data_IF_896078910441
#
_entry.id   IF_896078910441
#
_cell.length_a   1.000
_cell.length_b   1.000
_cell.length_c   1.000
_cell.angle_alpha   90.00
_cell.angle_beta   90.00
_cell.angle_gamma   90.00
#
_symmetry.space_group_name_H-M   'P 1'
#
loop_
_entity.id
_entity.type
_entity.pdbx_description
1 polymer ?
#
# COMPACT_ATOMS: atom_id res chain seq x y z
N UNK A 1 4.06 6.34 -5.54
CA UNK A 1 2.65 5.66 -6.53
C UNK A 1 1.58 5.90 -5.60
N UNK A 2 0.32 5.62 -5.80
CA UNK A 2 -0.77 6.24 -4.93
C UNK A 2 -1.28 4.66 -4.40
N UNK A 3 -0.54 3.73 -4.04
CA UNK A 3 -0.52 2.21 -3.60
C UNK A 3 0.80 1.63 -2.62
N UNK A 4 0.32 1.66 -1.28
CA UNK A 4 1.06 1.53 -0.66
C UNK A 4 0.72 -0.41 0.29
N UNK A 5 2.43 -1.02 0.78
CA UNK A 5 2.62 -1.79 1.60
C UNK A 5 2.28 -1.14 3.13
N UNK A 6 1.45 -2.37 4.20
CA UNK A 6 1.17 -2.70 5.28
C UNK A 6 1.71 -3.33 5.91
N UNK A 7 1.66 -3.42 7.25
CA UNK A 7 2.29 -4.73 8.25
C UNK A 7 1.38 -4.51 8.90
N UNK A 8 -0.03 -4.17 9.00
CA UNK A 8 -1.48 -4.37 9.41
C UNK A 8 -2.53 -4.40 8.88
N UNK A 9 -3.84 -4.68 9.53
CA UNK A 9 -5.16 -4.78 8.75
C UNK A 9 -5.77 -3.34 8.88
N UNK A 10 -5.37 -2.56 9.99
CA UNK A 10 -5.54 -1.24 9.90
C UNK A 10 -5.08 0.12 9.06
N UNK A 11 -4.36 -0.77 8.54
CA UNK A 11 -2.95 0.52 7.78
C UNK A 11 -2.16 1.85 8.45
N UNK A 12 -1.80 1.27 9.44
CA UNK A 12 -1.20 2.20 10.04
C UNK A 12 0.42 1.79 9.78
N UNK A 13 1.13 0.26 9.97
CA UNK A 13 2.25 0.35 9.95
C UNK A 13 2.67 0.63 8.08
N UNK A 14 2.69 1.51 7.74
CA UNK A 14 3.11 1.50 6.15
C UNK A 14 4.41 0.89 6.00
N UNK A 15 4.70 0.13 5.31
CA UNK A 15 6.10 -0.13 4.64
C UNK A 15 6.80 0.85 4.12
N UNK A 16 7.90 1.30 4.65
CA UNK A 16 9.10 2.44 3.59
C UNK A 16 9.16 2.35 2.31
N UNK A 17 8.93 3.10 1.52
CA UNK A 17 9.20 2.90 -0.09
C UNK A 17 10.81 3.10 -0.45
N UNK A 18 11.61 2.41 -0.51
CA UNK A 18 13.11 2.76 -1.23
C UNK A 18 13.58 3.53 -0.27
N UNK A 19 13.51 4.38 1.00
CA UNK A 19 14.23 5.49 1.83
C UNK A 19 14.40 3.95 3.10
N UNK A 20 13.84 2.75 3.60
CA UNK A 20 14.20 2.10 4.47
C UNK A 20 14.21 2.60 5.97
N UNK A 21 13.25 3.69 6.00
CA UNK A 21 12.73 4.02 7.50
C UNK A 21 11.96 3.18 8.54
N UNK A 22 11.13 2.38 7.44
CA UNK A 22 10.20 1.18 8.14
C UNK A 22 10.21 0.31 7.23
N UNK A 23 11.24 -0.24 6.55
CA UNK A 23 11.18 -1.43 6.20
C UNK A 23 10.52 -2.87 6.30
N UNK A 24 10.02 -3.52 5.66
CA UNK A 24 9.31 -5.28 5.89
C UNK A 24 10.52 -6.02 6.53
N UNK A 25 11.36 -5.88 7.53
CA UNK A 25 12.39 -6.54 8.50
C UNK A 25 11.99 -7.36 9.65
N UNK A 26 13.00 -8.22 9.71
CA UNK A 26 13.10 -8.93 11.49
C UNK A 26 14.24 -9.37 11.41
N UNK A 27 14.05 -9.78 12.62
CA UNK A 27 15.65 -10.30 13.17
C UNK A 27 15.20 -12.05 13.34
N UNK A 28 16.00 -12.44 12.17
CA UNK A 28 16.31 -13.80 12.12
C UNK A 28 17.68 -14.61 13.07
N UNK A 29 17.82 -16.06 13.27
CA UNK A 29 18.40 -16.37 13.64
C UNK A 29 18.39 -18.02 13.20
N UNK A 30 19.80 -17.70 11.80
CA UNK A 30 20.07 -18.63 10.91
C UNK A 30 20.86 -19.86 11.67
N UNK A 31 20.92 -19.93 12.86
CA UNK A 31 22.17 -20.66 13.44
C UNK A 31 21.68 -22.46 13.11
N UNK A 32 20.33 -22.66 13.61
CA UNK A 32 19.06 -23.79 13.00
C UNK A 32 18.49 -23.55 11.89
N UNK A 33 18.73 -22.34 10.78
CA UNK A 33 17.82 -21.47 10.26
C UNK A 33 16.25 -21.39 10.66
N UNK A 34 15.36 -20.28 10.43
CA UNK A 34 14.07 -19.86 11.13
C UNK A 34 13.69 -19.16 9.68
N UNK A 35 12.35 -19.72 10.14
CA UNK A 35 11.40 -19.29 9.03
C UNK A 35 10.38 -18.35 10.13
N UNK A 36 9.89 -17.38 9.18
CA UNK A 36 8.63 -16.69 10.19
C UNK A 36 7.74 -15.84 8.28
N UNK A 37 6.42 -16.13 9.16
CA UNK A 37 5.56 -15.49 8.02
C UNK A 37 4.41 -14.40 8.67
N UNK A 38 4.49 -13.68 7.42
CA UNK A 38 4.00 -12.12 8.13
C UNK A 38 2.87 -12.03 6.55
N UNK A 39 1.70 -11.38 7.42
CA UNK A 39 0.71 -11.14 6.19
C UNK A 39 0.69 -9.43 5.85
N UNK A 40 0.90 -9.00 4.90
CA UNK A 40 0.87 -7.64 4.27
C UNK A 40 -0.38 -7.57 3.55
N UNK A 41 -0.65 -5.94 3.71
CA UNK A 41 -1.81 -5.56 3.00
C UNK A 41 -1.26 -3.89 2.53
N UNK A 42 -1.81 -4.19 0.77
CA UNK A 42 -1.70 -3.77 -0.14
C UNK A 42 -2.69 -2.41 -0.54
N UNK A 43 -3.30 -1.30 -0.07
CA UNK A 43 -3.93 -0.82 -0.27
C UNK A 43 -3.82 0.98 -0.77
N UNK A 44 -4.80 1.66 -1.02
CA UNK A 44 -4.35 2.94 -1.67
C UNK A 44 -4.55 3.69 -0.73
N UNK A 45 -3.63 5.21 -0.91
CA UNK A 45 -3.00 6.09 0.19
C UNK A 45 -4.67 6.57 0.39
N UNK A 46 -4.72 6.51 1.35
CA UNK A 46 -6.17 7.22 2.12
C UNK A 46 -5.97 8.44 3.37
N UNK A 47 -6.75 8.50 3.77
CA UNK A 47 -7.55 9.45 5.00
C UNK A 47 -9.00 9.46 5.28
N UNK A 48 -9.24 9.82 6.28
CA UNK A 48 -10.45 10.37 6.65
C UNK A 48 -10.80 12.07 6.30
N UNK A 49 -12.38 12.40 6.07
CA UNK A 49 -12.31 13.61 5.93
C UNK A 49 -12.54 14.02 8.09
N UNK A 50 -11.72 15.10 8.29
CA UNK A 50 -11.64 15.52 9.76
C UNK A 50 -12.91 16.17 9.84
N UNK A 51 -13.57 16.78 8.86
CA UNK A 51 -15.00 17.47 8.96
C UNK A 51 -15.82 17.28 7.80
N UNK A 52 -17.31 16.79 8.86
CA UNK A 52 -18.05 17.02 7.16
C UNK A 52 -17.86 17.98 6.14
N UNK A 53 -18.13 17.89 4.69
CA UNK A 53 -18.18 18.79 3.88
C UNK A 53 -19.42 18.86 2.68
N UNK A 54 -19.66 20.10 2.86
CA UNK A 54 -21.15 20.33 2.03
C UNK A 54 -20.96 20.31 0.55
N UNK A 55 -22.15 19.91 -0.28
CA UNK A 55 -21.61 19.81 -1.82
C UNK A 55 -21.09 21.27 -2.90
N UNK A 56 -21.33 22.43 -1.60
CA UNK A 56 -20.81 23.79 -2.46
C UNK A 56 -19.51 24.25 -2.07
N UNK A 57 -18.90 23.05 -0.91
CA UNK A 57 -17.37 23.75 -0.43
C UNK A 57 -16.51 23.12 -1.31
N UNK A 58 -14.99 24.31 -1.65
CA UNK A 58 -14.20 23.90 -2.10
C UNK A 58 -12.95 23.72 -1.27
N UNK A 59 -12.72 23.76 0.22
CA UNK A 59 -12.16 23.87 1.51
C UNK A 59 -12.34 22.35 2.01
N UNK A 60 -11.55 21.36 1.54
CA UNK A 60 -11.72 19.90 2.16
C UNK A 60 -10.89 19.84 3.44
N UNK A 61 -11.46 18.75 4.28
CA UNK A 61 -10.24 18.83 5.82
C UNK A 61 -10.18 17.37 6.11
N UNK A 62 -9.04 17.26 6.07
CA UNK A 62 -8.21 15.58 6.14
C UNK A 62 -7.74 15.26 7.65
N UNK A 63 -7.64 14.50 7.96
CA UNK A 63 -7.17 14.03 9.16
C UNK A 63 -6.07 13.84 9.53
N UNK A 64 -5.05 13.74 8.11
CA UNK A 64 -3.85 13.44 8.15
C UNK A 64 -3.86 14.05 6.21
N UNK A 65 -2.25 14.36 6.34
CA UNK A 65 -1.63 15.44 5.16
C UNK A 65 -1.30 14.22 4.06
N UNK A 66 -1.83 13.07 3.49
CA UNK A 66 -1.84 12.37 2.72
C UNK A 66 -1.29 12.81 1.13
N UNK A 67 -2.09 13.36 0.27
CA UNK A 67 -2.55 13.84 -1.06
C UNK A 67 -1.59 14.94 -1.12
N UNK A 68 -1.15 15.29 -2.50
CA UNK A 68 -0.48 15.81 -3.07
C UNK A 68 -1.19 16.86 -4.17
N UNK A 69 -0.82 18.21 -4.60
CA UNK A 69 -1.43 18.77 -5.60
C UNK A 69 -1.23 18.90 -7.12
N UNK A 70 -3.01 18.24 -7.74
CA UNK A 70 -2.91 17.65 -9.28
C UNK A 70 -3.18 16.40 -8.96
N UNK A 71 -3.50 15.87 -7.30
CA UNK A 71 -3.80 14.21 -7.62
C UNK A 71 -5.22 14.37 -7.91
N UNK A 72 -6.22 13.23 -8.10
CA UNK A 72 -7.65 13.09 -8.17
C UNK A 72 -8.08 12.25 -6.98
N UNK A 73 -8.50 12.39 -5.89
CA UNK A 73 -9.08 12.00 -4.67
C UNK A 73 -10.95 11.23 -4.75
N UNK A 74 -11.37 10.39 -4.38
CA UNK A 74 -12.30 9.84 -4.50
C UNK A 74 -12.98 10.11 -2.96
N UNK A 75 -14.39 10.27 -2.92
CA UNK A 75 -15.23 10.25 -1.68
C UNK A 75 -16.52 9.36 -1.87
N UNK A 76 -16.75 8.16 -1.48
CA UNK A 76 -18.21 7.68 -2.10
C UNK A 76 -17.79 7.35 -3.65
N UNK A 77 -18.66 8.45 -4.35
CA UNK A 77 -19.03 8.28 -5.64
C UNK A 77 -18.64 9.84 -6.52
N UNK A 78 -18.11 11.01 -5.66
CA UNK A 78 -17.45 11.48 -6.05
C UNK A 78 -16.09 11.74 -6.00
N UNK A 79 -15.54 11.56 -7.37
CA UNK A 79 -14.03 12.52 -8.04
C UNK A 79 -13.94 13.87 -7.41
N UNK A 80 -12.91 13.99 -7.07
CA UNK A 80 -12.30 16.11 -6.94
C UNK A 80 -11.01 15.79 -6.86
N UNK A 81 -10.49 16.87 -7.45
CA UNK A 81 -8.97 17.31 -7.99
C UNK A 81 -8.37 18.28 -7.18
N UNK A 82 -7.37 18.06 -6.26
CA UNK A 82 -6.78 18.63 -5.43
C UNK A 82 -5.96 20.16 -6.16
N UNK A 83 -6.31 21.03 -6.02
CA UNK A 83 -5.97 22.49 -7.08
C UNK A 83 -4.40 22.70 -5.83
N UNK A 84 -4.91 22.64 -4.57
CA UNK A 84 -3.63 23.04 -3.35
C UNK A 84 -3.93 22.83 -2.21
N UNK A 85 -3.03 22.95 -1.11
CA UNK A 85 -2.59 22.66 -0.41
C UNK A 85 -2.28 21.21 0.40
N UNK A 86 -1.63 20.28 -0.90
CA UNK A 86 -0.74 19.20 -0.41
C UNK A 86 0.08 19.02 -0.05
N UNK A 87 0.09 17.74 0.75
CA UNK A 87 1.08 18.15 1.77
C UNK A 87 0.65 18.10 3.24
N UNK A 88 -0.40 18.16 3.29
CA UNK A 88 -1.81 19.42 4.48
C UNK A 88 -2.94 19.19 4.33
N UNK A 89 -3.12 18.69 5.95
CA UNK A 89 -4.78 18.57 5.90
C UNK A 89 -5.62 19.15 5.67
N UNK A 90 -5.61 21.02 4.80
CA UNK A 90 -6.38 21.40 4.20
C UNK A 90 -6.23 21.76 2.31
N UNK A 91 -7.22 20.84 2.43
CA UNK A 91 -6.89 20.73 0.64
C UNK A 91 -8.09 22.01 0.23
N UNK A 92 -7.49 22.51 -0.89
CA UNK A 92 -8.69 23.70 -2.32
C UNK A 92 -9.00 22.32 -3.30
N UNK A 93 -9.76 22.22 -3.63
CA UNK A 93 -10.93 21.37 -4.65
C UNK A 93 -11.19 21.31 -5.70
N UNK A 94 -10.95 21.07 -6.49
CA UNK A 94 -12.38 21.06 -7.95
C UNK A 94 -12.98 19.93 -7.75
N UNK A 95 -14.40 20.44 -7.39
CA UNK A 95 -15.19 19.12 -7.23
C UNK A 95 -16.36 18.57 -8.71
N UNK A 96 -16.36 17.50 -8.45
CA UNK A 96 -17.56 17.05 -9.95
C UNK A 96 -16.20 16.87 -10.34
N UNK A 97 -15.28 15.92 -10.06
CA UNK A 97 -14.10 15.80 -11.06
C UNK A 97 -14.39 14.73 -12.22
N UNK A 98 -14.22 14.80 -13.05
CA UNK A 98 -14.52 13.58 -14.27
C UNK A 98 -16.12 13.67 -14.54
N UNK A 99 -16.68 14.10 -14.20
CA UNK A 99 -18.43 14.63 -14.30
C UNK A 99 -18.73 13.76 -13.50
N UNK A 100 -18.46 14.05 -11.97
CA UNK A 100 -19.44 13.45 -11.35
C UNK A 100 -20.20 14.51 -10.45
N UNK A 101 -20.85 14.51 -9.76
CA UNK A 101 -21.99 15.32 -8.92
C UNK A 101 -21.46 15.38 -7.84
N UNK A 102 -20.64 17.01 -7.28
CA UNK A 102 -20.53 17.34 -6.24
C UNK A 102 -22.00 16.80 -5.14
N UNK A 103 -21.40 16.16 -4.14
CA UNK A 103 -22.52 15.92 -2.82
C UNK A 103 -22.05 16.43 -1.67
N UNK A 104 -22.69 15.77 -0.81
CA UNK A 104 -21.96 15.59 0.82
C UNK A 104 -21.97 14.93 1.49
N UNK A 105 -20.62 14.93 2.10
CA UNK A 105 -19.83 13.77 2.71
C UNK A 105 -19.66 14.36 4.32
N UNK A 106 -19.86 13.03 4.96
CA UNK A 106 -19.85 13.56 6.75
C UNK A 106 -18.60 13.09 7.17
N UNK A 107 -18.29 13.67 8.40
CA UNK A 107 -16.99 13.35 8.89
C UNK A 107 -16.36 12.14 9.04
N UNK A 108 -15.39 11.66 9.24
CA UNK A 108 -14.69 10.26 8.83
C UNK A 108 -15.23 8.90 7.37
N UNK A 109 -15.72 10.15 6.98
CA UNK A 109 -15.68 9.34 4.99
C UNK A 109 -14.20 9.05 5.01
N UNK A 110 -14.26 7.78 4.30
CA UNK A 110 -12.81 7.73 3.62
C UNK A 110 -12.40 8.16 2.54
N UNK A 111 -11.22 9.26 2.35
CA UNK A 111 -10.82 9.65 1.39
C UNK A 111 -9.63 8.93 0.66
N UNK A 112 -10.20 8.46 -0.59
CA UNK A 112 -9.07 7.61 -1.14
C UNK A 112 -8.10 8.19 -2.52
N UNK A 113 -6.91 8.16 -2.41
CA UNK A 113 -6.46 8.25 -4.33
C UNK A 113 -7.48 7.79 -4.73
N UNK A 114 -7.46 8.22 -6.25
CA UNK A 114 -8.84 7.97 -7.17
C UNK A 114 -7.97 7.43 -8.15
N UNK A 115 -7.38 5.97 -8.23
CA UNK A 115 -6.88 4.74 -8.87
C UNK A 115 -7.54 3.57 -8.72
N UNK A 116 -7.86 3.02 -9.62
CA UNK A 116 -7.99 1.42 -9.82
C UNK A 116 -6.50 0.82 -10.19
N UNK A 117 -6.02 -0.63 -9.75
CA UNK A 117 -4.91 -1.23 -10.26
C UNK A 117 -5.76 -2.31 -10.93
N UNK A 118 -4.76 -2.48 -12.08
CA UNK A 118 -4.72 -3.46 -12.95
C UNK A 118 -3.28 -4.68 -13.49
N UNK A 119 -3.37 -5.80 -12.60
CA UNK A 119 -2.42 -6.96 -13.04
C UNK A 119 -1.20 -6.80 -11.99
N UNK A 120 -1.86 -6.29 -10.59
CA UNK A 120 -0.85 -6.55 -9.54
C UNK A 120 0.11 -7.70 -9.66
N UNK A 121 1.12 -7.30 -9.22
CA UNK A 121 2.29 -8.14 -8.91
C UNK A 121 3.22 -8.05 -8.47
N UNK A 122 3.25 -8.72 -7.09
CA UNK A 122 4.24 -8.64 -5.90
C UNK A 122 5.76 -9.67 -6.42
N UNK A 123 6.80 -9.18 -6.01
CA UNK A 123 8.05 -9.67 -6.76
C UNK A 123 9.24 -9.76 -5.34
N UNK A 124 9.83 -10.70 -4.78
CA UNK A 124 10.69 -10.12 -4.11
C UNK A 124 12.05 -9.93 -4.46
N UNK A 125 12.65 -8.97 -4.34
CA UNK A 125 14.20 -8.52 -5.04
C UNK A 125 15.32 -7.92 -3.70
N UNK A 126 16.16 -8.59 -4.14
CA UNK A 126 17.29 -8.21 -2.66
C UNK A 126 17.69 -7.00 -3.54
N UNK A 127 18.36 -6.16 -2.81
CA UNK A 127 18.93 -4.74 -3.29
C UNK A 127 20.27 -4.66 -3.04
N UNK A 128 20.99 -5.91 -2.04
CA UNK A 128 22.20 -5.46 -2.12
C UNK A 128 23.09 -6.68 -1.73
N UNK A 129 24.49 -6.78 -1.75
CA UNK A 129 25.00 -8.40 -1.82
C UNK A 129 25.14 -9.61 -2.81
N UNK A 130 24.89 -10.53 -2.65
CA UNK A 130 24.38 -11.80 -3.46
C UNK A 130 23.04 -12.17 -2.89
N UNK A 131 22.08 -12.03 -4.37
CA UNK A 131 20.86 -12.56 -4.41
C UNK A 131 20.23 -13.73 -3.32
N UNK A 132 19.34 -13.03 -2.27
CA UNK A 132 18.92 -13.82 -1.37
C UNK A 132 17.63 -13.66 -1.89
N UNK A 133 16.71 -13.40 -2.73
CA UNK A 133 15.29 -13.37 -3.35
C UNK A 133 14.58 -14.66 -2.79
N UNK A 134 15.34 -15.62 -3.22
CA UNK A 134 14.93 -16.71 -2.55
C UNK A 134 14.41 -17.16 -1.32
N UNK A 135 15.02 -16.63 -0.44
CA UNK A 135 14.79 -16.54 0.84
C UNK A 135 13.25 -16.23 1.78
N UNK A 136 12.45 -15.33 0.35
CA UNK A 136 10.70 -15.01 0.12
C UNK A 136 10.07 -16.27 -0.33
N UNK A 137 9.29 -16.50 0.18
CA UNK A 137 7.73 -17.25 -0.73
C UNK A 137 6.76 -16.44 -0.44
N UNK A 138 6.08 -16.35 -1.39
CA UNK A 138 5.09 -15.55 -1.77
C UNK A 138 4.11 -16.31 -2.04
N UNK A 139 2.36 -16.37 -1.08
CA UNK A 139 1.19 -16.84 -1.39
C UNK A 139 -0.26 -15.86 -0.97
N UNK A 140 -0.78 -16.30 -1.16
CA UNK A 140 -2.65 -15.60 -1.28
C UNK A 140 -3.25 -15.49 0.45
N UNK A 141 -3.02 -16.66 0.51
CA UNK A 141 -3.24 -17.61 2.01
C UNK A 141 -2.01 -17.78 2.74
N UNK A 142 -1.76 -18.17 4.33
CA UNK A 142 -0.76 -18.50 5.04
C UNK A 142 -0.53 -20.09 4.60
N UNK A 143 -1.68 -20.96 4.14
CA UNK A 143 -1.26 -22.28 4.13
C UNK A 143 -0.61 -22.38 2.59
N UNK A 144 -0.72 -21.50 1.88
CA UNK A 144 -0.16 -22.06 0.69
C UNK A 144 1.38 -21.43 0.08
N UNK A 145 2.09 -20.68 1.59
CA UNK A 145 3.27 -20.80 1.28
C UNK A 145 3.72 -22.17 1.78
N UNK A 146 3.33 -23.32 2.20
CA UNK A 146 3.49 -24.30 2.26
C UNK A 146 4.54 -25.15 0.97
N UNK A 147 3.49 -24.80 0.17
CA UNK A 147 3.56 -25.21 -1.42
C UNK A 147 4.31 -23.81 -2.65
N UNK A 148 4.30 -22.91 -1.79
CA UNK A 148 4.73 -21.47 -2.65
C UNK A 148 6.10 -21.35 -3.10
N UNK A 149 6.50 -21.36 -4.57
CA UNK A 149 7.90 -21.41 -5.20
C UNK A 149 8.93 -20.07 -4.16
N UNK A 150 9.77 -20.44 -3.88
CA UNK A 150 10.49 -19.30 -3.07
C UNK A 150 11.08 -18.37 -4.31
N UNK A 151 11.08 -17.52 -4.28
CA UNK A 151 11.38 -16.07 -5.02
C UNK A 151 10.79 -16.08 -5.92
N UNK A 152 9.37 -16.89 -6.22
CA UNK A 152 8.87 -16.81 -7.19
C UNK A 152 7.87 -15.08 -7.05
N UNK A 153 7.15 -14.66 -7.84
CA UNK A 153 6.70 -13.78 -8.03
C UNK A 153 4.94 -13.75 -7.79
N UNK A 154 4.05 -13.29 -7.36
CA UNK A 154 2.93 -13.55 -7.13
C UNK A 154 1.54 -12.70 -7.33
N UNK A 155 0.91 -12.96 -8.40
CA UNK A 155 0.11 -12.35 -8.69
C UNK A 155 -0.91 -11.72 -7.81
N UNK A 156 -1.06 -11.36 -7.81
CA UNK A 156 -2.94 -10.29 -7.05
C UNK A 156 -4.16 -9.72 -7.91
N UNK A 157 -3.69 -9.24 -9.06
CA UNK A 157 -4.92 -9.49 -9.54
C UNK A 157 -5.16 -8.24 -9.85
N UNK A 158 -6.59 -7.74 -9.77
CA UNK A 158 -6.97 -6.59 -10.21
C UNK A 158 -7.40 -5.94 -8.92
N UNK A 159 -7.25 -4.75 -8.55
CA UNK A 159 -7.84 -3.75 -7.07
C UNK A 159 -8.75 -3.06 -7.35
N UNK A 160 -9.78 -2.60 -7.53
CA UNK A 160 -10.49 -1.23 -6.59
C UNK A 160 -9.38 -0.62 -5.93
N UNK A 161 -9.85 0.86 -6.01
CA UNK A 161 -9.20 1.75 -4.81
C UNK A 161 -9.73 1.42 -3.51
N UNK A 162 -11.22 0.65 -3.15
CA UNK A 162 -11.39 1.29 -1.63
C UNK A 162 -11.55 -0.43 -1.52
N UNK A 163 -10.77 -1.54 -1.92
CA UNK A 163 -10.17 -2.70 -1.54
C UNK A 163 -8.91 -2.36 -1.13
N UNK A 164 -8.88 -3.23 -0.04
CA UNK A 164 -7.19 -3.90 0.32
C UNK A 164 -7.25 -5.12 0.10
N UNK A 165 -5.91 -5.55 -0.64
CA UNK A 165 -5.52 -7.05 -0.89
C UNK A 165 -4.71 -7.18 0.47
N UNK A 166 -4.39 -8.99 0.88
CA UNK A 166 -3.64 -9.05 2.17
C UNK A 166 -2.77 -10.31 0.77
N UNK A 167 -1.76 -10.07 1.20
CA UNK A 167 -1.15 -11.54 0.85
C UNK A 167 -0.36 -11.95 1.97
N UNK A 168 0.17 -13.04 2.17
CA UNK A 168 1.58 -14.14 3.08
C UNK A 168 2.54 -14.09 2.52
N UNK A 169 3.90 -13.60 2.89
CA UNK A 169 4.96 -13.57 3.06
C UNK A 169 5.54 -14.57 3.62
N UNK A 170 6.51 -15.40 3.94
CA UNK A 170 7.34 -16.39 4.54
C UNK A 170 8.94 -15.81 3.92
N UNK A 171 9.65 -15.78 5.16
CA UNK A 171 10.99 -15.41 5.14
C UNK A 171 11.15 -16.95 5.51
N UNK A 172 12.48 -17.59 4.98
CA UNK A 172 13.20 -18.27 5.38
C UNK A 172 14.91 -18.55 5.24
N UNK A 173 15.75 -18.49 6.26
CA UNK A 173 17.27 -18.01 6.36
C UNK A 173 18.04 -19.31 6.43
N UNK A 174 18.45 -19.87 5.46
CA UNK A 174 19.39 -20.91 5.20
C UNK A 174 20.11 -21.14 6.94
N UNK A 175 20.48 -22.01 7.09
CA UNK A 175 21.10 -22.80 8.27
C UNK A 175 22.25 -22.39 8.28
N UNK A 176 23.19 -21.98 9.17
CA UNK A 176 24.43 -21.47 9.13
C UNK A 176 24.31 -20.35 8.81
N UNK A 177 23.76 -19.32 8.87
CA UNK A 177 23.43 -17.89 8.40
C UNK A 177 23.94 -17.62 9.60
N UNK A 178 24.34 -16.02 9.97
CA UNK A 178 24.41 -15.42 11.39
C UNK A 178 23.62 -15.10 11.85
N UNK A 179 22.91 -14.70 13.13
CA UNK A 179 21.87 -13.80 13.37
C UNK A 179 21.71 -12.45 12.59
N UNK A 180 21.25 -11.69 12.16
CA UNK A 180 20.94 -10.53 11.17
C UNK A 180 19.12 -10.04 11.55
N UNK A 181 19.62 -8.57 10.99
CA UNK A 181 18.02 -8.17 10.71
C UNK A 181 18.34 -8.15 9.38
N UNK A 182 17.32 -8.38 8.75
CA UNK A 182 17.31 -8.26 7.45
C UNK A 182 16.25 -7.54 6.76
N UNK A 183 17.19 -6.20 6.46
CA UNK A 183 16.46 -5.68 5.66
C UNK A 183 16.57 -5.07 3.79
N UNK A 184 17.29 -5.72 3.85
CA UNK A 184 17.61 -5.35 2.32
C UNK A 184 16.63 -6.38 1.24
N UNK A 185 16.32 -7.15 1.87
CA UNK A 185 14.90 -7.65 1.16
C UNK A 185 13.71 -7.00 1.02
N UNK A 186 13.44 -6.88 -0.41
CA UNK A 186 12.27 -6.12 -0.32
C UNK A 186 11.47 -6.76 -1.38
N UNK A 187 10.07 -6.19 -1.36
CA UNK A 187 8.88 -6.27 -2.19
C UNK A 187 8.73 -5.26 -3.45
N UNK A 188 8.44 -5.24 -4.62
CA UNK A 188 8.39 -4.87 -5.48
C UNK A 188 7.11 -5.20 -6.07
N UNK A 189 5.97 -4.14 -6.16
CA UNK A 189 4.72 -4.00 -6.41
C UNK A 189 4.92 -3.45 -7.82
N UNK A 190 3.92 -4.06 -8.88
CA UNK A 190 4.16 -3.73 -10.95
C UNK A 190 2.49 -3.83 -10.37
N UNK A 191 1.87 -3.02 -11.68
CA UNK A 191 1.20 -3.17 -12.01
C UNK A 191 0.86 -1.95 -12.85
N UNK A 192 -0.97 -1.58 -13.23
CA UNK A 192 -1.10 -0.53 -13.98
C UNK A 192 -2.22 -0.02 -13.24
N UNK A 193 -2.10 1.44 -12.90
CA UNK A 193 -2.47 2.42 -12.18
C UNK A 193 -3.69 3.16 -13.05
N UNK A 194 -4.71 3.40 -12.99
CA UNK A 194 -5.66 3.04 -14.05
C UNK A 194 -6.39 4.69 -13.09
N UNK A 195 -6.46 5.65 -13.64
CA UNK A 195 -7.42 6.81 -13.31
C UNK A 195 -9.01 6.50 -12.89
N UNK A 196 -9.74 6.42 -12.30
CA UNK A 196 -10.57 6.56 -11.99
C UNK A 196 -11.54 7.85 -12.86
N UNK A 197 -12.27 7.02 -13.80
CA UNK A 197 -13.07 8.04 -14.24
C UNK A 197 -14.68 7.94 -14.64
#
# INVERSE_FOLDING_TARGET
MAIHLYEDNTLLQQVSEGDFSNPDDDTYNGTDGESKDKELFLANEQTTLAAALASGETSLQLSEPRFADGEVIIIDNEQMRVLSGGGSTTLGVERGYGGTTPAAHTVDASVYSGYDYTGLVVEPVDTAGGDESAWYALALTQTELDTATPGSPLTLGDKPHDVTVSFWRRCTVPVGTPVQNKTDLKLRVTGTENPIL
#
